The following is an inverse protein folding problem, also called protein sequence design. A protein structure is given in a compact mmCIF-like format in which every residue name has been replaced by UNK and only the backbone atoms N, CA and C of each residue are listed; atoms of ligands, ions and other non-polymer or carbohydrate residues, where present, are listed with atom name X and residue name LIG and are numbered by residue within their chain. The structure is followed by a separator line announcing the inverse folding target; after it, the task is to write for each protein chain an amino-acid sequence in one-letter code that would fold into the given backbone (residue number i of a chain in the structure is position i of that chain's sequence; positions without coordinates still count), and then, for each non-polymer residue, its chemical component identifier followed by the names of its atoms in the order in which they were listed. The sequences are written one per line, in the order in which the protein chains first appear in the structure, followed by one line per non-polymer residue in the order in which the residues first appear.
data_IF_787051857191
#
_entry.id   IF_787051857191
#
_cell.length_a   1.000
_cell.length_b   1.000
_cell.length_c   1.000
_cell.angle_alpha   90.00
_cell.angle_beta   90.00
_cell.angle_gamma   90.00
#
_symmetry.space_group_name_H-M   'P 1'
#
loop_
_entity.id
_entity.type
_entity.pdbx_description
1 polymer ?
#
# COMPACT_ATOMS: atom_id res chain seq x y z
N UNK A 1 27.33 56.70 7.76
CA UNK A 1 26.16 55.72 8.59
C UNK A 1 25.50 55.42 7.03
N UNK A 2 25.39 54.30 6.44
CA UNK A 2 24.81 54.18 5.17
C UNK A 2 24.43 52.62 5.58
N UNK A 3 22.49 52.58 5.45
CA UNK A 3 21.89 51.28 5.28
C UNK A 3 22.06 50.26 4.78
N UNK A 4 22.73 49.41 5.17
CA UNK A 4 22.64 48.31 4.42
C UNK A 4 21.36 47.14 4.58
N UNK A 5 20.50 47.76 3.47
CA UNK A 5 19.44 46.78 3.21
C UNK A 5 20.15 45.00 2.84
N UNK A 6 19.23 44.91 4.49
CA UNK A 6 19.01 43.32 4.13
C UNK A 6 18.47 42.96 3.06
N UNK A 7 18.66 42.65 1.96
CA UNK A 7 18.49 41.39 0.78
C UNK A 7 17.63 40.01 1.25
N UNK A 8 16.55 40.07 1.58
CA UNK A 8 16.08 38.79 2.23
C UNK A 8 16.61 37.72 0.84
N UNK A 9 17.00 36.77 1.58
CA UNK A 9 17.35 35.40 0.86
C UNK A 9 15.99 34.75 0.71
N UNK A 10 15.04 34.94 -0.28
CA UNK A 10 13.98 33.89 -0.78
C UNK A 10 15.03 33.30 -1.57
N UNK A 11 15.38 31.68 -1.03
CA UNK A 11 15.59 30.69 -1.83
C UNK A 11 15.03 30.04 -2.46
N UNK A 12 14.27 30.52 -2.90
CA UNK A 12 13.01 29.41 -3.78
C UNK A 12 14.05 28.40 -4.77
N UNK A 13 14.02 27.39 -3.49
CA UNK A 13 15.24 26.27 -4.33
C UNK A 13 14.15 25.40 -5.71
N UNK A 14 14.27 26.00 -6.47
CA UNK A 14 13.78 25.33 -7.89
C UNK A 14 13.90 23.98 -7.82
N UNK A 15 12.89 22.79 -7.74
CA UNK A 15 12.93 22.03 -7.34
C UNK A 15 13.13 21.03 -8.68
N UNK A 16 14.33 20.06 -8.69
CA UNK A 16 14.76 19.23 -10.07
C UNK A 16 13.54 18.87 -10.70
N UNK A 17 13.55 18.75 -12.06
CA UNK A 17 12.64 18.16 -13.16
C UNK A 17 13.10 16.64 -12.64
N UNK A 18 11.95 15.70 -11.93
CA UNK A 18 12.21 14.55 -12.63
C UNK A 18 11.41 13.66 -13.25
N UNK A 19 11.72 13.12 -14.31
CA UNK A 19 11.26 12.28 -15.43
C UNK A 19 10.41 11.07 -14.64
N UNK A 20 9.59 10.28 -14.76
CA UNK A 20 9.18 9.21 -14.77
C UNK A 20 10.03 7.94 -14.62
N UNK A 21 10.90 7.58 -15.19
CA UNK A 21 11.97 6.73 -14.72
C UNK A 21 12.84 6.80 -13.94
N UNK A 22 13.25 8.61 -13.56
CA UNK A 22 13.76 8.68 -12.42
C UNK A 22 13.22 8.32 -10.66
N UNK A 23 11.65 8.52 -11.12
CA UNK A 23 10.84 8.36 -9.93
C UNK A 23 10.67 6.82 -10.01
N UNK A 24 10.89 5.64 -11.08
CA UNK A 24 10.54 4.47 -10.86
C UNK A 24 11.81 3.56 -10.40
N UNK A 25 13.26 4.87 -10.79
CA UNK A 25 14.45 4.03 -9.99
C UNK A 25 14.49 4.74 -8.71
N UNK A 26 13.82 5.86 -8.60
CA UNK A 26 14.03 6.17 -6.51
C UNK A 26 13.03 5.01 -5.81
N UNK A 27 11.66 4.59 -6.86
CA UNK A 27 10.98 3.65 -5.58
C UNK A 27 11.95 1.77 -5.91
N UNK A 28 12.24 1.59 -7.04
CA UNK A 28 13.21 0.25 -6.69
C UNK A 28 14.54 0.63 -5.97
N UNK A 29 15.06 1.34 -5.60
CA UNK A 29 16.53 1.79 -4.87
C UNK A 29 15.60 1.79 -2.95
N UNK A 30 14.73 2.06 -2.57
CA UNK A 30 13.78 2.22 -1.60
C UNK A 30 13.60 0.70 -1.31
N UNK A 31 12.81 0.22 -2.30
CA UNK A 31 12.72 -1.65 -2.08
C UNK A 31 14.01 -2.33 -2.40
N UNK A 32 14.69 -2.02 -2.84
CA UNK A 32 16.19 -2.93 -2.59
C UNK A 32 16.90 -2.72 -0.97
N UNK A 33 16.63 -1.34 -0.64
CA UNK A 33 17.13 -0.56 0.26
C UNK A 33 16.35 -1.41 1.44
N UNK A 34 15.32 -1.59 1.95
CA UNK A 34 14.07 -2.22 2.71
C UNK A 34 14.59 -3.69 2.75
N UNK A 35 14.82 -4.56 1.60
CA UNK A 35 15.14 -5.79 1.79
C UNK A 35 16.04 -6.19 2.23
N UNK A 36 17.32 -5.36 2.03
CA UNK A 36 18.76 -5.48 1.93
C UNK A 36 18.93 -4.91 3.91
N UNK A 37 18.72 -3.90 4.53
CA UNK A 37 19.01 -3.38 5.64
C UNK A 37 18.36 -3.92 6.64
N UNK A 38 18.64 -4.16 7.74
CA UNK A 38 18.13 -4.31 8.66
C UNK A 38 16.77 -3.20 9.37
N UNK A 39 15.64 -3.91 9.98
CA UNK A 39 14.31 -2.47 10.41
C UNK A 39 14.83 -2.14 11.66
N UNK A 40 15.41 -0.78 11.15
CA UNK A 40 16.03 -0.09 12.52
C UNK A 40 15.22 1.65 11.94
N UNK A 41 15.34 2.48 13.25
CA UNK A 41 14.80 3.86 12.97
C UNK A 41 15.44 4.75 11.61
N UNK A 42 16.74 4.50 11.42
CA UNK A 42 17.59 5.54 10.12
C UNK A 42 16.95 4.53 9.06
N UNK A 43 16.53 3.51 8.85
CA UNK A 43 16.22 2.78 7.90
C UNK A 43 14.46 3.49 6.90
N UNK A 44 13.40 3.52 8.14
CA UNK A 44 12.60 4.53 8.25
C UNK A 44 12.29 5.85 7.83
N UNK A 45 13.57 6.65 8.84
CA UNK A 45 13.46 8.01 7.77
C UNK A 45 13.97 7.78 6.83
N UNK A 46 14.90 7.33 6.27
CA UNK A 46 15.71 7.02 5.07
C UNK A 46 14.46 6.91 4.26
N UNK A 47 13.70 5.75 4.57
CA UNK A 47 12.31 5.62 3.64
C UNK A 47 11.41 6.28 3.58
N UNK A 48 10.78 6.99 4.65
CA UNK A 48 9.90 7.95 4.67
C UNK A 48 10.53 9.06 3.62
N UNK A 49 11.70 9.34 3.77
CA UNK A 49 12.41 10.88 2.45
C UNK A 49 12.30 10.18 1.28
N UNK A 50 12.25 9.34 1.11
CA UNK A 50 12.17 8.73 -0.51
C UNK A 50 11.21 8.59 -0.91
N UNK A 51 9.83 8.16 0.18
CA UNK A 51 8.25 8.05 -0.15
C UNK A 51 7.61 9.74 0.07
N UNK A 52 8.44 10.81 0.50
CA UNK A 52 8.19 11.95 0.75
C UNK A 52 8.18 12.51 -0.77
N UNK A 53 9.49 12.41 -1.00
CA UNK A 53 9.83 12.97 -2.39
C UNK A 53 9.30 12.25 -3.86
N UNK A 54 9.16 11.27 -3.74
CA UNK A 54 8.32 10.61 -4.72
C UNK A 54 6.82 10.90 -4.97
N UNK A 55 5.92 11.48 -3.84
CA UNK A 55 4.35 11.25 -3.64
C UNK A 55 4.09 12.83 -3.67
N UNK A 56 5.59 13.96 -3.80
CA UNK A 56 5.61 15.25 -4.19
C UNK A 56 5.36 15.57 -5.45
N UNK A 57 6.20 14.35 -6.66
CA UNK A 57 5.50 15.04 -7.68
C UNK A 57 4.24 14.41 -8.25
N UNK A 58 3.64 13.33 -7.88
CA UNK A 58 2.10 13.10 -8.55
C UNK A 58 2.43 13.22 -9.68
N UNK A 59 3.19 12.07 -10.44
CA UNK A 59 3.47 11.91 -11.66
C UNK A 59 3.04 10.53 -12.24
N UNK A 60 3.05 9.43 -11.57
CA UNK A 60 3.40 8.04 -12.09
C UNK A 60 2.28 7.43 -11.08
N UNK A 61 1.20 6.75 -11.58
CA UNK A 61 0.32 5.98 -11.15
C UNK A 61 0.73 4.81 -9.84
N UNK A 62 1.07 3.70 -10.63
CA UNK A 62 2.32 2.70 -9.84
C UNK A 62 2.86 3.37 -9.25
N UNK A 63 4.16 4.33 -9.39
CA UNK A 63 4.83 4.28 -8.13
C UNK A 63 4.21 4.98 -7.18
N UNK A 64 3.14 6.11 -7.24
CA UNK A 64 2.51 6.56 -6.72
C UNK A 64 1.61 5.62 -5.80
N UNK A 65 1.22 4.40 -6.23
CA UNK A 65 0.47 3.26 -5.21
C UNK A 65 1.77 2.52 -4.68
N UNK A 66 3.11 2.52 -4.93
CA UNK A 66 4.05 1.79 -4.42
C UNK A 66 4.70 2.37 -3.17
N UNK A 67 4.71 3.77 -3.53
CA UNK A 67 5.12 4.82 -2.28
C UNK A 67 4.28 4.68 -1.30
N UNK A 68 3.11 4.76 -1.44
CA UNK A 68 1.89 5.03 -0.80
C UNK A 68 1.82 3.87 0.07
N UNK A 69 1.47 2.46 -0.48
CA UNK A 69 1.51 1.66 0.24
C UNK A 69 3.43 1.24 1.18
N UNK A 70 4.23 1.71 0.58
CA UNK A 70 5.48 1.92 1.48
C UNK A 70 5.62 2.68 2.58
N UNK A 71 4.37 3.67 3.19
CA UNK A 71 4.41 4.57 3.83
C UNK A 71 3.24 3.74 4.60
N UNK A 72 2.41 3.21 4.18
CA UNK A 72 1.17 2.56 5.28
C UNK A 72 2.27 1.67 6.13
N UNK A 73 2.52 0.94 5.38
CA UNK A 73 3.69 -0.40 6.05
C UNK A 73 5.03 0.52 7.17
N UNK A 74 5.66 1.25 6.39
CA UNK A 74 6.51 2.18 7.47
C UNK A 74 5.67 3.22 8.72
N UNK A 75 4.78 3.44 8.39
CA UNK A 75 3.80 4.07 9.44
C UNK A 75 3.21 2.97 10.63
N UNK A 76 2.75 2.11 10.19
CA UNK A 76 2.11 0.93 11.00
C UNK A 76 2.52 0.17 12.33
N UNK A 77 5.01 0.50 11.71
CA UNK A 77 5.52 0.07 12.88
C UNK A 77 5.79 0.69 14.26
N UNK A 78 4.59 1.89 14.18
CA UNK A 78 4.77 2.95 14.85
C UNK A 78 3.48 2.80 16.03
N UNK A 79 2.82 2.33 16.75
CA UNK A 79 1.58 2.12 17.74
C UNK A 79 1.05 3.22 17.44
N UNK A 80 1.63 4.60 17.28
CA UNK A 80 0.54 5.81 17.73
C UNK A 80 0.02 6.36 16.01
N UNK A 81 0.62 5.86 15.13
CA UNK A 81 0.42 5.93 13.43
C UNK A 81 -0.48 4.81 13.08
N UNK A 82 -0.86 3.67 13.64
CA UNK A 82 -1.18 2.52 13.13
C UNK A 82 -2.75 2.71 12.29
N UNK A 83 -3.43 3.59 12.92
CA UNK A 83 -5.00 3.86 12.90
C UNK A 83 -4.90 5.17 11.36
N UNK A 84 -4.07 5.62 11.05
CA UNK A 84 -3.61 6.55 10.17
C UNK A 84 -3.06 5.63 8.48
N UNK A 85 -2.52 4.77 8.98
CA UNK A 85 -1.79 3.81 8.02
C UNK A 85 -3.21 2.64 7.85
N UNK A 86 -3.58 1.97 8.61
CA UNK A 86 -5.03 1.51 7.75
C UNK A 86 -5.81 2.58 7.26
N UNK A 87 -6.34 3.21 7.60
CA UNK A 87 -7.06 4.26 6.50
C UNK A 87 -6.43 4.72 5.53
N UNK A 88 -5.47 4.95 5.96
CA UNK A 88 -4.48 5.13 4.16
C UNK A 88 -4.38 3.91 3.35
N UNK A 89 -4.40 2.69 3.88
CA UNK A 89 -4.33 1.06 3.08
C UNK A 89 -6.06 0.67 2.72
N UNK A 90 -6.99 1.47 3.17
CA UNK A 90 -8.10 1.33 2.82
C UNK A 90 -8.54 2.19 1.73
N UNK A 91 -7.90 3.33 1.84
CA UNK A 91 -8.20 4.18 0.14
C UNK A 91 -7.62 3.79 -0.34
N UNK A 92 -6.33 2.63 -0.16
CA UNK A 92 -5.59 2.28 -1.52
C UNK A 92 -6.43 0.76 -2.19
N UNK A 93 -6.83 0.07 -0.82
CA UNK A 93 -7.52 -1.11 -1.50
C UNK A 93 -8.46 -0.61 -2.49
N UNK A 94 -9.61 0.34 -1.66
CA UNK A 94 -10.74 0.64 -2.64
C UNK A 94 -10.27 0.96 -4.08
N UNK A 95 -9.21 2.11 -3.95
CA UNK A 95 -9.07 2.85 -5.22
C UNK A 95 -8.44 1.38 -6.47
N UNK A 96 -7.92 0.56 -5.89
CA UNK A 96 -7.52 -0.91 -6.70
C UNK A 96 -8.54 -1.57 -7.18
N UNK A 97 -10.16 -1.93 -6.20
CA UNK A 97 -10.85 -2.45 -6.92
C UNK A 97 -11.95 -1.51 -7.67
N UNK A 98 -11.79 -0.14 -7.68
CA UNK A 98 -12.61 0.59 -8.91
C UNK A 98 -13.88 1.44 -7.72
N UNK A 99 -13.18 1.21 -6.71
CA UNK A 99 -14.25 1.82 -5.54
C UNK A 99 -13.88 3.29 -5.45
N UNK A 100 -13.99 4.19 -6.26
CA UNK A 100 -13.95 5.75 -5.78
C UNK A 100 -15.29 6.58 -5.18
N UNK A 101 -14.52 7.27 -4.38
CA UNK A 101 -15.57 8.29 -3.45
C UNK A 101 -14.99 9.47 -3.56
N UNK A 102 -15.50 10.65 -3.66
CA UNK A 102 -15.55 11.74 -4.14
C UNK A 102 -16.67 12.55 -3.50
N UNK A 103 -16.22 13.10 -2.26
CA UNK A 103 -16.96 14.04 -1.17
C UNK A 103 -17.96 13.05 -0.70
N UNK A 104 -18.21 11.83 -0.63
CA UNK A 104 -19.20 11.19 0.05
C UNK A 104 -19.89 10.55 -1.30
N UNK A 105 -19.74 10.86 -2.52
CA UNK A 105 -20.26 10.36 -3.80
C UNK A 105 -19.50 9.13 -4.39
N UNK A 106 -20.45 8.12 -4.74
CA UNK A 106 -19.39 6.98 -5.66
C UNK A 106 -18.87 7.78 -7.32
N UNK A 107 -18.02 7.95 -7.63
CA UNK A 107 -17.75 8.11 -9.12
C UNK A 107 -17.31 7.15 -9.79
N UNK A 108 -17.70 6.63 -10.85
CA UNK A 108 -17.29 5.58 -12.01
C UNK A 108 -16.20 6.17 -12.77
N UNK A 109 -15.44 5.74 -13.34
CA UNK A 109 -14.22 5.89 -13.98
C UNK A 109 -14.51 5.36 -15.44
N UNK A 110 -14.10 6.14 -16.31
CA UNK A 110 -14.63 5.41 -17.88
C UNK A 110 -13.05 4.33 -18.00
N UNK A 111 -13.16 3.91 -19.06
CA UNK A 111 -11.88 2.85 -19.06
C UNK A 111 -10.85 3.94 -19.86
N UNK A 112 -10.89 4.76 -20.05
CA UNK A 112 -9.59 5.83 -21.01
C UNK A 112 -9.32 6.02 -19.38
N UNK A 113 -10.00 6.60 -18.51
CA UNK A 113 -9.64 7.59 -17.53
C UNK A 113 -8.35 6.12 -16.92
N UNK A 114 -9.16 4.74 -16.58
CA UNK A 114 -8.25 3.38 -16.03
C UNK A 114 -6.76 3.23 -17.27
N UNK A 115 -6.79 3.60 -18.41
CA UNK A 115 -6.06 3.47 -19.27
C UNK A 115 -4.89 4.49 -19.05
N UNK A 116 -5.17 5.53 -18.44
CA UNK A 116 -4.11 6.98 -18.20
C UNK A 116 -2.93 6.20 -16.81
N UNK A 117 -3.25 4.97 -15.71
CA UNK A 117 -2.92 4.56 -14.96
C UNK A 117 -2.07 3.44 -15.33
N UNK A 118 -1.66 2.95 -16.54
CA UNK A 118 -1.14 2.08 -17.14
C UNK A 118 0.22 2.08 -17.31
N UNK A 119 0.22 3.71 -17.81
CA UNK A 119 2.18 3.35 -18.16
C UNK A 119 2.99 3.70 -16.71
N UNK A 120 3.84 2.68 -17.50
CA UNK A 120 5.19 2.32 -16.29
C UNK A 120 4.54 1.66 -14.73
N UNK A 121 3.61 1.06 -14.83
CA UNK A 121 3.28 0.01 -13.97
C UNK A 121 4.02 -1.19 -13.48
N UNK A 122 4.47 -2.07 -14.56
CA UNK A 122 5.71 -3.17 -14.64
C UNK A 122 7.21 -2.19 -14.11
N UNK A 123 7.41 -1.25 -14.68
CA UNK A 123 8.99 -0.27 -14.33
C UNK A 123 8.70 -0.30 -12.44
N UNK A 124 7.37 0.47 -11.93
CA UNK A 124 6.89 0.21 -10.62
C UNK A 124 6.71 -0.08 -9.62
N UNK A 125 6.82 -1.73 -9.71
CA UNK A 125 6.92 -2.70 -9.12
C UNK A 125 5.41 -2.37 -8.21
N UNK A 126 4.30 -1.81 -8.70
CA UNK A 126 3.01 -1.55 -8.33
C UNK A 126 2.48 -3.49 -8.10
N UNK A 127 2.10 -3.09 -6.52
CA UNK A 127 1.47 -4.61 -6.39
C UNK A 127 0.84 -4.81 -7.33
N UNK A 128 -0.35 -6.03 -7.83
CA UNK A 128 -1.59 -6.33 -7.63
C UNK A 128 -2.83 -6.30 -6.64
N UNK A 129 -3.52 -5.89 -6.74
CA UNK A 129 -4.64 -5.64 -5.62
C UNK A 129 -5.21 -5.97 -4.42
N UNK A 130 -4.80 -7.65 -4.28
CA UNK A 130 -4.77 -8.31 -3.56
C UNK A 130 -3.64 -8.25 -2.41
N UNK A 131 -3.22 -8.22 -2.65
CA UNK A 131 -2.01 -7.73 -1.48
C UNK A 131 -1.73 -6.21 -0.84
N UNK A 132 -2.24 -5.35 -1.57
CA UNK A 132 -3.40 -4.23 -0.60
C UNK A 132 -4.44 -4.29 0.31
N UNK A 133 -5.17 -5.28 -0.43
CA UNK A 133 -5.92 -5.82 0.66
C UNK A 133 -5.55 -6.94 1.79
N UNK A 134 -4.81 -7.66 1.37
CA UNK A 134 -3.84 -8.55 2.47
C UNK A 134 -3.29 -7.45 3.47
N UNK A 135 -2.31 -6.49 3.17
CA UNK A 135 -1.75 -5.62 4.14
C UNK A 135 -2.74 -4.99 4.39
N UNK A 136 -3.77 -4.36 4.39
CA UNK A 136 -5.25 -3.66 5.20
C UNK A 136 -5.62 -4.72 6.18
N UNK A 137 -5.81 -5.79 5.69
CA UNK A 137 -6.55 -6.55 6.54
C UNK A 137 -5.49 -7.55 7.44
N UNK A 138 -4.05 -7.19 7.41
CA UNK A 138 -3.25 -7.62 8.44
C UNK A 138 -2.92 -6.24 9.35
N UNK A 139 -3.33 -5.29 8.72
CA UNK A 139 -3.14 -3.77 9.48
C UNK A 139 -4.47 -3.60 10.98
N UNK A 140 -5.79 -4.22 9.98
CA UNK A 140 -7.03 -4.60 10.98
C UNK A 140 -6.78 -5.62 12.27
N UNK A 141 -5.94 -6.88 11.66
CA UNK A 141 -5.19 -7.89 12.70
C UNK A 141 -4.84 -7.21 13.82
N UNK A 142 -3.89 -6.35 13.49
CA UNK A 142 -3.01 -5.75 14.54
C UNK A 142 -3.31 -4.65 15.32
N UNK A 143 -4.46 -4.45 15.18
CA UNK A 143 -5.80 -3.29 15.38
C UNK A 143 -6.36 -4.33 16.38
N UNK A 144 -6.64 -5.37 16.28
CA UNK A 144 -7.87 -6.25 16.85
C UNK A 144 -9.15 -6.62 16.50
N UNK A 145 -9.22 -5.61 15.31
CA UNK A 145 -9.96 -5.42 14.01
C UNK A 145 -10.84 -6.69 13.48
N UNK A 146 -10.45 -8.03 14.10
CA UNK A 146 -10.37 -9.30 13.44
C UNK A 146 -11.98 -10.04 12.56
N UNK A 147 -12.64 -9.15 12.73
CA UNK A 147 -13.75 -9.24 11.93
C UNK A 147 -13.75 -8.99 11.00
N UNK A 148 -13.34 -7.68 10.49
CA UNK A 148 -13.34 -6.79 9.08
C UNK A 148 -11.81 -7.90 8.48
N UNK A 149 -11.16 -8.04 9.63
CA UNK A 149 -9.73 -8.63 8.63
C UNK A 149 -10.37 -10.19 7.92
N UNK A 150 -11.08 -11.09 8.61
CA UNK A 150 -11.41 -12.00 8.35
C UNK A 150 -12.21 -12.16 6.83
N UNK A 151 -13.27 -10.64 6.97
CA UNK A 151 -14.19 -10.80 5.75
C UNK A 151 -13.13 -10.02 4.37
N UNK A 152 -11.86 -9.16 4.54
CA UNK A 152 -11.25 -8.83 3.68
C UNK A 152 -10.57 -10.41 3.01
N UNK A 153 -10.20 -10.83 3.95
CA UNK A 153 -9.21 -12.16 3.31
C UNK A 153 -10.02 -13.14 3.17
N UNK A 154 -11.37 -13.37 3.30
CA UNK A 154 -12.11 -14.35 2.36
C UNK A 154 -12.99 -13.65 0.83
N UNK A 155 -12.82 -12.35 0.98
CA UNK A 155 -13.58 -11.69 0.04
C UNK A 155 -12.01 -11.61 -1.06
N UNK A 156 -10.85 -11.69 -1.31
CA UNK A 156 -10.00 -12.34 -1.69
C UNK A 156 -9.37 -13.60 -1.94
N UNK A 157 -10.46 -14.58 -1.04
CA UNK A 157 -9.96 -16.07 -1.10
C UNK A 157 -8.41 -16.33 -0.93
N UNK A 158 -8.28 -15.39 0.09
CA UNK A 158 -6.50 -15.38 0.75
C UNK A 158 -6.93 -16.75 1.83
N UNK A 159 -6.37 -17.91 1.69
CA UNK A 159 -7.37 -19.13 3.05
C UNK A 159 -5.97 -19.15 4.07
N UNK A 160 -5.05 -18.91 3.65
CA UNK A 160 -3.80 -18.65 4.64
C UNK A 160 -3.80 -18.07 5.36
N UNK A 161 -3.91 -16.56 5.34
CA UNK A 161 -4.52 -15.64 6.30
C UNK A 161 -5.39 -15.98 6.92
N UNK A 162 -6.44 -15.94 6.43
CA UNK A 162 -7.79 -16.58 7.02
C UNK A 162 -7.62 -17.76 7.90
N UNK A 163 -7.12 -18.57 7.91
CA UNK A 163 -6.69 -19.69 8.70
C UNK A 163 -6.00 -19.43 9.98
N UNK A 164 -4.74 -18.45 9.57
CA UNK A 164 -3.82 -18.17 10.68
C UNK A 164 -4.61 -17.12 11.55
N UNK A 165 -5.83 -16.15 10.95
CA UNK A 165 -6.68 -15.49 11.14
C UNK A 165 -7.20 -15.80 12.76
N UNK A 166 -8.09 -16.76 12.18
CA UNK A 166 -9.05 -17.53 12.83
C UNK A 166 -8.44 -18.50 13.81
N UNK A 167 -7.10 -19.02 14.01
CA UNK A 167 -6.15 -19.71 14.77
C UNK A 167 -5.69 -18.24 16.08
N UNK A 168 -5.46 -17.19 15.39
CA UNK A 168 -4.91 -15.90 16.34
C UNK A 168 -6.53 -15.68 17.43
N UNK A 169 -7.70 -15.48 16.62
CA UNK A 169 -8.37 -15.25 17.55
C UNK A 169 -9.57 -16.68 18.64
N UNK A 170 -8.52 -17.89 18.52
CA UNK A 170 -9.04 -18.97 19.30
C UNK A 170 -10.45 -19.97 18.56
N UNK A 171 -10.66 -19.64 17.37
CA UNK A 171 -11.41 -19.90 16.65
C UNK A 171 -11.05 -21.24 15.69
N UNK A 172 -10.08 -22.33 15.95
CA UNK A 172 -9.44 -23.54 15.35
C UNK A 172 -10.64 -23.94 14.37
N UNK A 173 -11.84 -24.50 14.91
CA UNK A 173 -12.56 -25.64 14.62
C UNK A 173 -13.39 -24.56 13.40
N UNK A 174 -13.77 -23.72 13.49
CA UNK A 174 -14.35 -23.08 12.33
C UNK A 174 -13.33 -23.02 10.67
N UNK A 175 -12.04 -22.95 11.43
CA UNK A 175 -10.60 -22.58 10.28
C UNK A 175 -10.39 -24.62 9.87
N UNK A 176 -10.89 -25.34 10.82
CA UNK A 176 -11.04 -26.70 10.65
C UNK A 176 -11.81 -27.54 9.43
N UNK A 177 -12.96 -26.21 9.66
CA UNK A 177 -14.65 -27.20 9.19
C UNK A 177 -14.12 -25.99 7.30
N UNK A 178 -13.72 -25.21 7.45
CA UNK A 178 -13.58 -24.21 6.61
C UNK A 178 -12.75 -25.27 5.42
N UNK A 179 -11.78 -25.67 6.07
CA UNK A 179 -10.89 -26.17 5.28
C UNK A 179 -11.53 -27.81 5.05
N UNK A 180 -11.74 -28.60 5.36
CA UNK A 180 -12.62 -29.25 5.25
C UNK A 180 -13.43 -29.35 4.11
N UNK A 181 -14.16 -28.25 4.25
CA UNK A 181 -15.30 -27.54 2.99
C UNK A 181 -14.11 -27.48 1.56
N UNK A 182 -13.38 -26.52 1.76
CA UNK A 182 -12.21 -26.61 0.83
C UNK A 182 -11.62 -28.17 0.24
N UNK A 183 -11.49 -28.99 0.58
CA UNK A 183 -10.96 -30.36 0.26
C UNK A 183 -11.93 -31.34 -0.10
N UNK A 184 -13.01 -30.65 0.08
CA UNK A 184 -14.70 -31.80 0.07
C UNK A 184 -14.91 -31.48 -1.89
N UNK A 185 -14.45 -30.14 -2.47
CA UNK A 185 -14.91 -30.06 -3.40
C UNK A 185 -13.74 -30.52 -4.60
N UNK A 186 -14.09 -31.78 -5.46
CA UNK A 186 -13.27 -32.23 -6.27
C UNK A 186 -12.43 -31.28 -6.93
N UNK A 187 -10.94 -32.00 -6.92
CA UNK A 187 -9.79 -31.07 -7.82
C UNK A 187 -10.13 -31.20 -9.01
N UNK A 188 -10.37 -29.92 -9.75
CA UNK A 188 -10.47 -29.54 -11.09
C UNK A 188 -9.04 -29.48 -11.70
N UNK A 189 -8.76 -29.68 -12.70
CA UNK A 189 -7.76 -29.59 -13.63
C UNK A 189 -7.13 -27.74 -13.82
N UNK A 190 -8.53 -26.85 -13.51
CA UNK A 190 -8.20 -25.65 -13.36
C UNK A 190 -7.36 -25.26 -11.87
N UNK A 191 -7.74 -26.24 -11.21
CA UNK A 191 -6.63 -25.13 -9.63
C UNK A 191 -5.51 -26.01 -9.33
N UNK A 192 -4.84 -27.10 -10.36
CA UNK A 192 -3.45 -27.38 -10.63
C UNK A 192 -2.53 -26.16 -11.40
N UNK A 193 -2.93 -25.55 -12.20
CA UNK A 193 -2.10 -24.62 -12.59
C UNK A 193 -1.54 -22.88 -11.52
#
# INVERSE_FOLDING_TARGET
MTEIKKTSTSTVTEKATLYPVHLACMITSLIIMQRNEAPDEILFEKAESFVHEIVSYRKVYGVQLRALLARCLNESERKRKIERAIMQAEVLKNDLQGIHSIDGRQVEFTIEQYQTRLPWLLASNAKPFWIYARSYASLLQRLGANAEALRVYNDIYDYDSLVECYISIGQSDKAETMVKNLLSVKESPYRLC
#
